data_IF_726504668367
#
_entry.id   IF_726504668367
#
_cell.length_a   1.000
_cell.length_b   1.000
_cell.length_c   1.000
_cell.angle_alpha   90.00
_cell.angle_beta   90.00
_cell.angle_gamma   90.00
#
_symmetry.space_group_name_H-M   'P 1'
#
loop_
_entity.id
_entity.type
_entity.pdbx_description
1 polymer ?
#
# COMPACT_ATOMS: atom_id res chain seq x y z
N UNK A 1 4.34 -27.92 2.29
CA UNK A 1 4.35 -26.37 2.33
C UNK A 1 6.02 -25.69 1.65
N UNK A 2 5.98 -25.88 0.05
CA UNK A 2 7.47 -25.80 -0.17
C UNK A 2 7.23 -24.14 0.52
N UNK A 3 8.33 -23.95 1.62
CA UNK A 3 9.11 -22.81 1.47
C UNK A 3 9.37 -22.22 0.72
N UNK A 4 8.73 -20.63 0.13
CA UNK A 4 9.15 -19.84 -0.92
C UNK A 4 10.73 -19.38 -0.38
N UNK A 5 11.16 -20.08 -1.66
CA UNK A 5 12.87 -18.96 -0.97
C UNK A 5 12.71 -17.99 -1.53
N UNK A 6 12.90 -16.75 -0.51
CA UNK A 6 12.99 -15.21 -0.95
C UNK A 6 14.73 -14.88 -0.86
N UNK A 7 15.58 -16.02 -1.11
CA UNK A 7 17.17 -15.51 -0.69
C UNK A 7 17.37 -14.65 -1.82
N UNK A 8 16.07 -14.54 -2.76
CA UNK A 8 16.84 -13.93 -4.29
C UNK A 8 16.32 -12.50 -4.04
N UNK A 9 15.43 -12.19 -3.13
CA UNK A 9 14.54 -11.16 -2.77
C UNK A 9 15.37 -10.12 -2.27
N UNK A 10 15.79 -8.98 -2.57
CA UNK A 10 16.04 -7.75 -2.16
C UNK A 10 15.47 -7.38 -0.43
N UNK A 11 16.28 -7.38 0.45
CA UNK A 11 15.51 -7.19 2.06
C UNK A 11 14.96 -6.01 1.63
N UNK A 12 15.14 -4.62 1.29
CA UNK A 12 14.91 -3.46 1.48
C UNK A 12 13.44 -4.18 0.68
N UNK A 13 13.44 -4.44 -0.89
CA UNK A 13 12.05 -4.42 -1.98
C UNK A 13 11.01 -5.03 -1.16
N UNK A 14 11.85 -6.11 -0.30
CA UNK A 14 10.66 -7.14 0.63
C UNK A 14 9.89 -5.94 1.87
N UNK A 15 10.61 -5.30 2.57
CA UNK A 15 10.36 -4.08 3.39
C UNK A 15 9.48 -2.75 2.92
N UNK A 16 9.76 -2.45 2.14
CA UNK A 16 9.51 -1.45 1.55
C UNK A 16 7.86 -1.93 1.01
N UNK A 17 8.13 -3.31 0.40
CA UNK A 17 6.22 -3.63 -0.32
C UNK A 17 5.54 -3.79 1.02
N UNK A 18 6.05 -4.37 2.09
CA UNK A 18 4.53 -4.53 3.37
C UNK A 18 4.58 -3.26 3.88
N UNK A 19 5.83 -2.21 3.53
CA UNK A 19 5.51 -1.16 4.69
C UNK A 19 4.03 -0.30 3.76
N UNK A 20 4.59 -0.68 2.11
CA UNK A 20 3.22 0.19 1.24
C UNK A 20 1.92 -0.82 1.27
N UNK A 21 1.48 -2.16 1.47
CA UNK A 21 0.77 -2.90 1.35
C UNK A 21 -0.09 -2.61 3.12
N UNK A 22 0.68 -2.74 4.01
CA UNK A 22 0.06 -1.82 5.45
C UNK A 22 -0.49 -0.67 5.28
N UNK A 23 0.13 0.52 4.24
CA UNK A 23 -0.41 1.66 4.47
C UNK A 23 -1.75 1.68 3.28
N UNK A 24 -1.83 1.19 2.55
CA UNK A 24 -2.78 1.12 1.26
C UNK A 24 -3.78 0.41 1.98
N UNK A 25 -3.46 -0.75 2.87
CA UNK A 25 -4.36 -1.50 3.51
C UNK A 25 -5.44 -0.54 4.64
N UNK A 26 -4.07 -0.05 5.22
CA UNK A 26 -4.97 1.00 6.33
C UNK A 26 -5.83 2.15 6.26
N UNK A 27 -5.17 3.13 5.13
CA UNK A 27 -5.51 3.84 4.69
C UNK A 27 -7.54 3.84 3.83
N UNK A 28 -7.04 2.52 3.36
CA UNK A 28 -8.94 2.00 2.45
C UNK A 28 -9.41 1.56 3.38
N UNK A 29 -8.70 0.99 4.57
CA UNK A 29 -10.06 0.08 5.28
C UNK A 29 -10.59 1.96 6.41
N UNK A 30 -9.85 2.97 6.54
CA UNK A 30 -10.28 3.98 7.29
C UNK A 30 -11.24 4.80 6.36
N UNK A 31 -11.04 5.08 5.06
CA UNK A 31 -11.47 5.60 3.99
C UNK A 31 -12.94 5.14 3.97
N UNK A 32 -12.95 3.82 3.66
CA UNK A 32 -14.43 3.21 3.76
C UNK A 32 -15.04 3.41 5.07
N UNK A 33 -14.27 3.03 6.14
CA UNK A 33 -14.91 3.44 7.45
C UNK A 33 -15.49 4.82 7.60
N UNK A 34 -15.03 5.90 7.17
CA UNK A 34 -15.30 7.22 7.20
C UNK A 34 -16.40 7.70 6.27
N UNK A 35 -16.74 6.78 5.09
CA UNK A 35 -17.89 6.73 4.18
C UNK A 35 -18.81 6.41 4.78
N UNK A 36 -18.88 5.21 5.67
CA UNK A 36 -20.33 4.89 6.42
C UNK A 36 -20.10 5.76 7.84
N UNK A 37 -19.81 6.22 8.44
CA UNK A 37 -19.44 7.31 9.29
C UNK A 37 -20.25 8.75 8.53
N UNK A 38 -20.66 8.61 7.36
CA UNK A 38 -21.07 10.22 6.81
C UNK A 38 -20.35 10.94 6.50
N UNK A 39 -19.28 10.71 7.28
CA UNK A 39 -17.71 12.05 7.34
C UNK A 39 -17.11 11.65 5.77
N UNK A 40 -17.30 12.38 4.76
CA UNK A 40 -17.54 11.81 3.16
C UNK A 40 -15.77 12.17 2.86
N UNK A 41 -16.07 13.82 3.29
CA UNK A 41 -14.30 14.53 3.03
C UNK A 41 -13.14 14.06 3.51
N UNK A 42 -13.57 13.27 4.80
CA UNK A 42 -12.19 12.40 5.29
C UNK A 42 -12.37 11.21 4.68
N UNK A 43 -13.30 10.48 3.98
CA UNK A 43 -13.19 9.12 3.45
C UNK A 43 -12.56 9.41 2.46
N UNK A 44 -12.59 10.34 1.53
CA UNK A 44 -12.07 10.92 0.23
C UNK A 44 -10.35 11.51 0.47
N UNK A 45 -10.74 12.08 1.52
CA UNK A 45 -8.82 12.14 2.11
C UNK A 45 -7.93 10.92 2.10
N UNK A 46 -8.98 9.89 2.92
CA UNK A 46 -8.01 8.27 3.04
C UNK A 46 -7.81 7.74 2.16
N UNK A 47 -9.00 7.58 1.00
CA UNK A 47 -9.43 7.05 -0.42
C UNK A 47 -7.98 7.29 -1.50
N UNK A 48 -7.62 8.82 -1.44
CA UNK A 48 -6.86 9.30 -2.43
C UNK A 48 -5.53 9.10 -1.87
N UNK A 49 -5.50 9.13 -0.52
CA UNK A 49 -4.21 8.77 0.11
C UNK A 49 -3.91 7.05 -0.20
N UNK A 50 -4.48 6.22 0.12
CA UNK A 50 -4.66 4.95 -0.43
C UNK A 50 -4.02 5.14 -2.17
N UNK A 51 -5.16 5.16 -2.87
CA UNK A 51 -4.69 5.35 -4.27
C UNK A 51 -3.44 6.02 -4.21
N UNK A 52 -3.14 6.90 -3.80
CA UNK A 52 -1.75 7.53 -3.97
C UNK A 52 -0.17 7.12 -3.54
N UNK A 53 -0.58 5.93 -2.49
CA UNK A 53 0.67 5.31 -1.67
C UNK A 53 0.81 4.27 -2.76
N UNK A 54 -0.53 3.84 -3.34
CA UNK A 54 -0.06 2.58 -4.31
C UNK A 54 0.23 2.86 -5.76
N UNK A 55 -0.01 4.28 -6.41
CA UNK A 55 0.88 4.66 -7.41
C UNK A 55 2.11 4.54 -6.86
N UNK A 56 2.66 5.18 -6.22
CA UNK A 56 3.87 5.41 -5.40
C UNK A 56 4.94 4.11 -5.24
N UNK A 57 4.30 3.07 -4.81
CA UNK A 57 4.19 1.69 -4.85
C UNK A 57 4.75 1.13 -5.75
N UNK A 58 3.99 0.97 -7.27
CA UNK A 58 4.06 0.80 -8.40
C UNK A 58 5.78 1.59 -8.76
N UNK A 59 5.23 2.49 -9.13
CA UNK A 59 6.47 3.62 -9.43
C UNK A 59 8.10 3.42 -8.52
N UNK A 60 8.28 3.44 -7.23
CA UNK A 60 9.25 2.80 -6.94
C UNK A 60 9.64 0.86 -7.50
N UNK A 61 9.14 0.85 -7.53
CA UNK A 61 8.88 -1.15 -8.10
C UNK A 61 9.51 -1.42 -9.66
N UNK A 62 8.71 0.01 -10.56
CA UNK A 62 9.07 -0.03 -12.20
C UNK A 62 10.66 1.05 -11.78
N UNK A 63 10.92 1.69 -10.93
CA UNK A 63 12.15 2.70 -11.07
C UNK A 63 13.34 1.58 -10.28
N UNK A 64 12.80 0.07 -9.25
CA UNK A 64 13.86 -0.49 -8.98
C UNK A 64 14.45 -1.57 -10.12
N UNK A 65 13.53 -2.04 -10.47
CA UNK A 65 14.04 -2.89 -11.69
C UNK A 65 14.35 -2.18 -13.07
N UNK A 66 14.66 -1.06 -13.17
CA UNK A 66 15.28 -0.45 -14.38
C UNK A 66 16.64 0.14 -14.51
#
# INVERSE_FOLDING_TARGET
>A
MELVDVSEVSPALFVTGVIFILLVGGLLSMGVLRFFQTKKRQGWFFMSGSALSLLLLVLIVDRWFS
#
